data_IF_217288399211
#
_entry.id   IF_217288399211
#
_cell.length_a   1.000
_cell.length_b   1.000
_cell.length_c   1.000
_cell.angle_alpha   90.00
_cell.angle_beta   90.00
_cell.angle_gamma   90.00
#
_symmetry.space_group_name_H-M   'P 1'
#
loop_
_entity.id
_entity.type
_entity.pdbx_description
1 polymer ?
#
# COMPACT_ATOMS: atom_id res chain seq x y z
N UNK A 1 -8.12 22.10 -3.43
CA UNK A 1 -8.50 21.16 -2.26
C UNK A 1 -7.89 19.55 -3.30
N UNK A 2 -6.77 19.33 -2.59
CA UNK A 2 -5.91 18.26 -3.42
C UNK A 2 -6.72 17.33 -4.07
N UNK A 3 -6.56 17.34 -5.48
CA UNK A 3 -7.00 15.77 -6.26
C UNK A 3 -5.79 14.60 -5.60
N UNK A 4 -5.54 14.37 -4.26
CA UNK A 4 -5.21 13.07 -3.66
C UNK A 4 -6.20 12.12 -4.84
N UNK A 5 -5.21 11.93 -5.72
CA UNK A 5 -5.90 10.54 -6.50
C UNK A 5 -5.94 9.10 -5.92
N UNK A 6 -6.89 8.10 -5.66
CA UNK A 6 -7.17 7.30 -4.86
C UNK A 6 -6.05 6.38 -4.64
N UNK A 7 -5.14 6.48 -5.80
CA UNK A 7 -3.81 5.64 -5.18
C UNK A 7 -2.79 6.37 -4.45
N UNK A 8 -2.84 8.03 -4.19
CA UNK A 8 -2.42 9.04 -2.88
C UNK A 8 -2.74 8.19 -1.76
N UNK A 9 -4.24 8.33 -1.85
CA UNK A 9 -4.87 7.91 -0.58
C UNK A 9 -4.34 6.83 0.05
N UNK A 10 -4.87 5.97 -0.86
CA UNK A 10 -4.04 4.30 -0.36
C UNK A 10 -2.68 4.15 0.08
N UNK A 11 -1.76 4.63 -0.50
CA UNK A 11 -0.33 5.12 -0.57
C UNK A 11 -0.23 5.68 0.87
N UNK A 12 -0.84 7.02 1.20
CA UNK A 12 -0.83 7.56 2.72
C UNK A 12 -1.36 6.85 3.70
N UNK A 13 -2.07 5.98 3.40
CA UNK A 13 -2.66 4.81 4.57
C UNK A 13 -1.26 3.42 4.84
N UNK A 14 -0.74 3.27 3.80
CA UNK A 14 -0.11 2.37 3.73
C UNK A 14 0.86 2.59 4.69
N UNK A 15 1.50 3.33 4.12
CA UNK A 15 2.81 4.39 4.71
C UNK A 15 2.49 4.97 6.30
N UNK A 16 1.54 5.06 6.60
CA UNK A 16 1.29 5.17 8.00
C UNK A 16 1.07 4.24 8.92
N UNK A 17 0.77 2.75 8.30
CA UNK A 17 0.70 1.78 8.74
C UNK A 17 2.15 1.15 9.03
N UNK A 18 3.06 1.19 7.79
CA UNK A 18 4.72 1.12 7.42
C UNK A 18 4.94 1.86 9.12
N UNK A 19 4.65 3.23 8.96
CA UNK A 19 5.36 3.98 9.92
C UNK A 19 5.45 3.42 11.58
N UNK A 20 4.31 2.95 12.37
CA UNK A 20 3.68 2.73 13.09
C UNK A 20 4.85 1.45 13.41
N UNK A 21 4.93 0.37 12.63
CA UNK A 21 5.42 -0.71 12.85
C UNK A 21 7.03 -0.55 12.65
N UNK A 22 7.57 0.55 12.71
CA UNK A 22 9.09 0.48 12.47
C UNK A 22 10.07 -0.02 11.90
N UNK A 23 9.30 -0.81 10.85
CA UNK A 23 9.96 -1.91 9.83
C UNK A 23 10.85 -0.47 8.52
N UNK A 24 11.68 -1.17 8.07
CA UNK A 24 12.20 -0.60 6.98
C UNK A 24 11.60 -1.30 5.55
N UNK A 25 11.67 -0.55 4.44
CA UNK A 25 10.90 -1.01 3.07
C UNK A 25 12.09 -2.42 3.21
N UNK A 26 13.59 -2.20 3.54
CA UNK A 26 14.33 -3.58 3.05
C UNK A 26 13.64 -4.91 3.43
N UNK A 27 13.36 -4.69 5.11
CA UNK A 27 13.00 -5.56 5.56
C UNK A 27 11.95 -5.80 5.28
N UNK A 28 10.94 -5.40 5.29
CA UNK A 28 9.54 -5.59 4.18
C UNK A 28 9.79 -6.25 2.80
N UNK A 29 10.26 -5.88 1.89
CA UNK A 29 10.76 -6.30 1.02
C UNK A 29 11.54 -7.64 0.79
N UNK A 30 12.39 -8.40 1.98
CA UNK A 30 12.78 -9.42 1.95
C UNK A 30 12.07 -10.44 2.71
N UNK A 31 11.22 -9.38 3.16
CA UNK A 31 9.56 -10.82 3.96
C UNK A 31 9.21 -10.93 2.65
N UNK A 32 8.20 -10.40 1.89
CA UNK A 32 7.44 -9.74 0.79
C UNK A 32 8.14 -10.45 -0.37
N UNK A 33 9.33 -10.96 -0.65
CA UNK A 33 10.17 -11.24 -2.01
C UNK A 33 10.08 -10.06 -2.98
N UNK A 34 10.09 -8.74 -2.05
CA UNK A 34 9.86 -7.84 -2.92
C UNK A 34 11.27 -6.85 -3.27
N UNK A 35 10.86 -5.89 -4.26
CA UNK A 35 12.13 -5.12 -4.02
C UNK A 35 11.83 -3.77 -3.59
N UNK A 36 12.76 -2.88 -2.78
CA UNK A 36 13.01 -2.16 -1.92
C UNK A 36 12.01 -0.88 -2.85
N UNK A 37 12.14 -0.82 -4.22
CA UNK A 37 11.86 -0.03 -5.04
C UNK A 37 10.36 0.11 -5.10
N UNK A 38 9.91 -1.69 -5.41
CA UNK A 38 8.61 -1.49 -5.41
C UNK A 38 7.61 -0.97 -4.20
N UNK A 39 8.33 -1.64 -3.35
CA UNK A 39 7.74 -0.67 -1.91
C UNK A 39 7.71 0.42 -1.88
N UNK A 40 8.49 1.22 -1.93
CA UNK A 40 8.46 2.78 -2.32
C UNK A 40 7.37 3.33 -2.80
N UNK A 41 7.44 2.81 -4.34
CA UNK A 41 6.70 3.26 -5.46
C UNK A 41 4.80 2.91 -4.75
N UNK A 42 4.78 1.59 -4.10
CA UNK A 42 3.20 2.10 -3.40
C UNK A 42 3.15 2.37 -2.14
N UNK A 43 4.30 2.67 -1.32
CA UNK A 43 3.78 3.68 -0.13
C UNK A 43 3.51 5.21 -0.54
N UNK A 44 4.40 5.52 -1.76
CA UNK A 44 4.45 7.26 -2.62
C UNK A 44 3.30 7.30 -3.42
N UNK A 45 2.07 5.72 -3.55
CA UNK A 45 1.23 5.89 -4.79
C UNK A 45 1.72 6.31 -6.30
N UNK A 46 2.96 6.09 -6.95
CA UNK A 46 3.37 5.71 -7.94
C UNK A 46 3.03 4.40 -8.67
N UNK A 47 2.63 3.78 -7.86
CA UNK A 47 2.09 2.26 -8.28
C UNK A 47 1.11 1.39 -7.43
N UNK A 48 0.08 1.24 -7.87
CA UNK A 48 -0.89 0.35 -7.37
C UNK A 48 -0.74 -0.82 -7.89
N UNK A 49 -0.64 -1.91 -6.43
CA UNK A 49 -0.14 -3.45 -7.04
C UNK A 49 -1.38 -4.14 -7.84
N UNK A 50 -1.61 -4.67 -8.67
CA UNK A 50 -2.51 -5.58 -9.22
C UNK A 50 -3.02 -6.54 -8.40
N UNK A 51 -2.93 -6.96 -7.55
CA UNK A 51 -3.40 -7.79 -6.45
C UNK A 51 -3.19 -6.85 -5.02
N UNK A 52 -4.49 -7.59 -4.07
CA UNK A 52 -4.31 -7.25 -2.79
C UNK A 52 -3.66 -8.01 -2.11
N UNK A 53 -3.32 -9.18 -2.01
CA UNK A 53 -2.57 -10.58 -1.28
C UNK A 53 -1.21 -10.04 -0.79
N UNK A 54 -0.24 -8.88 -1.54
CA UNK A 54 1.01 -8.61 -1.37
C UNK A 54 0.64 -7.12 -0.40
N UNK A 55 -0.24 -6.54 -0.58
CA UNK A 55 -0.71 -5.51 0.31
C UNK A 55 -1.12 -6.03 1.73
N UNK A 56 -1.73 -6.87 1.72
CA UNK A 56 -2.41 -7.65 2.88
C UNK A 56 -1.55 -7.85 3.80
N UNK A 57 -0.09 -8.86 3.24
CA UNK A 57 1.11 -9.33 4.28
C UNK A 57 1.33 -7.84 4.64
N UNK A 58 1.96 -7.07 3.51
CA UNK A 58 2.87 -6.30 4.28
C UNK A 58 1.61 -4.87 5.62
N UNK A 59 0.47 -5.02 5.18
CA UNK A 59 -0.07 -4.35 6.63
C UNK A 59 -0.35 -5.41 7.64
N UNK A 60 0.15 -6.98 7.35
CA UNK A 60 -0.13 -7.69 8.58
C UNK A 60 1.36 -7.87 9.40
N UNK A 61 2.30 -7.59 8.28
CA UNK A 61 3.77 -7.21 8.84
C UNK A 61 3.94 -5.94 9.80
N UNK A 62 3.51 -5.22 9.49
CA UNK A 62 2.91 -4.03 10.33
C UNK A 62 2.00 -4.04 11.31
N UNK A 63 1.85 -5.23 11.57
CA UNK A 63 1.11 -5.56 12.73
C UNK A 63 -0.67 -4.10 12.44
N UNK A 64 -1.02 -4.32 11.51
CA UNK A 64 -2.68 -3.45 11.01
C UNK A 64 -3.51 -4.79 11.90
N UNK A 65 -4.65 -3.63 12.33
CA UNK A 65 -5.97 -4.04 12.63
C UNK A 65 -6.60 -5.07 11.77
N UNK A 66 -7.62 -5.67 12.12
CA UNK A 66 -8.36 -6.12 10.65
C UNK A 66 -9.20 -4.93 10.37
N UNK A 67 -9.70 -4.21 10.92
CA UNK A 67 -10.55 -3.02 10.26
C UNK A 67 -9.67 -2.03 9.98
N UNK A 68 -8.25 -2.01 9.83
CA UNK A 68 -7.41 -1.67 9.04
C UNK A 68 -7.17 -2.32 7.66
N UNK A 69 -7.32 -3.39 8.04
CA UNK A 69 -6.99 -4.43 6.78
C UNK A 69 -8.64 -3.70 6.15
N UNK A 70 -9.48 -3.97 6.16
CA UNK A 70 -10.92 -3.79 5.28
C UNK A 70 -10.39 -2.56 5.07
N UNK A 71 -10.05 -1.18 5.38
CA UNK A 71 -10.43 0.11 5.12
C UNK A 71 -8.99 0.23 3.96
N UNK A 72 -7.94 -0.35 4.16
CA UNK A 72 -6.55 -0.64 3.31
C UNK A 72 -7.39 -1.28 1.93
N UNK A 73 -7.76 -2.61 2.07
CA UNK A 73 -9.01 -2.81 0.68
C UNK A 73 -9.65 -1.93 0.52
N UNK A 74 -10.29 -1.01 0.76
CA UNK A 74 -11.39 -0.28 0.10
C UNK A 74 -10.85 0.80 -0.53
N UNK A 75 -9.50 1.30 0.10
CA UNK A 75 -8.92 2.35 -0.83
C UNK A 75 -8.00 1.77 -1.99
N UNK A 76 -7.38 0.46 -1.37
CA UNK A 76 -6.87 0.07 -2.86
C UNK A 76 -7.82 -0.35 -3.89
N UNK A 77 -8.56 -0.89 -3.72
CA UNK A 77 -10.07 -0.85 -4.90
C UNK A 77 -10.59 0.07 -5.74
N UNK A 78 -10.28 1.42 -4.59
CA UNK A 78 -10.36 2.35 -5.42
C UNK A 78 -9.48 3.33 -6.36
N UNK A 79 -8.26 2.26 -5.87
CA UNK A 79 -7.32 3.08 -6.03
C UNK A 79 -6.75 1.64 -7.75
N UNK A 80 -7.54 0.77 -7.43
CA UNK A 80 -7.11 0.03 -8.23
C UNK A 80 -8.02 0.25 -10.00
N UNK A 81 -9.06 0.40 -9.80
CA UNK A 81 -10.58 1.14 -10.73
C UNK A 81 -9.83 2.53 -11.40
N UNK A 82 -8.94 3.29 -10.70
CA UNK A 82 -8.83 4.71 -11.20
C UNK A 82 -7.47 3.84 -12.00
N UNK A 83 -6.55 3.06 -11.69
CA UNK A 83 -5.64 2.82 -12.14
C UNK A 83 -5.62 2.09 -13.91
N UNK A 84 -6.65 1.70 -14.16
CA UNK A 84 -7.12 1.33 -15.69
C UNK A 84 -7.08 2.17 -15.82
N UNK A 85 -7.69 3.67 -16.07
CA UNK A 85 -8.15 4.87 -16.78
C UNK A 85 -6.22 5.43 -17.49
N UNK A 86 -5.47 5.35 -17.27
CA UNK A 86 -4.50 5.70 -17.22
C UNK A 86 -3.71 5.27 -18.48
N UNK A 87 -4.13 4.11 -18.93
CA UNK A 87 -3.67 3.78 -20.41
C UNK A 87 -4.31 4.21 -21.67
#
# INVERSE_FOLDING_TARGET
MSEGTAAADFAAFLRQLKDRSGLSYGVLGKRLHMSTSTLHRYCNGDAVPTDYAPVERLARLCKASPDELVELHRRWVLADALRGRKG
#
